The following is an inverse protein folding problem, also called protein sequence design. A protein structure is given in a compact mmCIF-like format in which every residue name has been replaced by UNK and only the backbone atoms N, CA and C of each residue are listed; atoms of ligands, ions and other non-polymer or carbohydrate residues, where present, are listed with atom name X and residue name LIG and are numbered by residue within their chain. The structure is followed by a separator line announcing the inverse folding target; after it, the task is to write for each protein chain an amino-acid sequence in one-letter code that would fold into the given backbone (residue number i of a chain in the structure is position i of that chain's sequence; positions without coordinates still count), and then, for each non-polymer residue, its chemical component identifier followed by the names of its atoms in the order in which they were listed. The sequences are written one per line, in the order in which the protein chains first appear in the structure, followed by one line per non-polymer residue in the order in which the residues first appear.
data_IF_784235033310
#
_entry.id   IF_784235033310
#
_cell.length_a   1.000
_cell.length_b   1.000
_cell.length_c   1.000
_cell.angle_alpha   90.00
_cell.angle_beta   90.00
_cell.angle_gamma   90.00
#
_symmetry.space_group_name_H-M   'P 1'
#
loop_
_entity.id
_entity.type
_entity.pdbx_description
1 polymer ?
#
# COMPACT_ATOMS: atom_id res chain seq x y z
N UNK A 1 21.78 2.32 14.84
CA UNK A 1 22.65 2.34 13.45
C UNK A 1 21.85 2.80 12.37
N UNK A 2 22.08 3.88 12.06
CA UNK A 2 21.69 4.95 10.90
C UNK A 2 21.99 4.11 9.48
N UNK A 3 20.70 3.47 9.13
CA UNK A 3 21.47 3.14 7.53
C UNK A 3 21.18 4.54 6.89
N UNK A 4 21.45 4.79 5.57
CA UNK A 4 21.46 5.73 4.37
C UNK A 4 20.18 5.41 3.65
N UNK A 5 19.93 6.84 3.93
CA UNK A 5 18.02 6.00 3.43
C UNK A 5 17.96 5.64 2.43
N UNK A 6 18.39 5.33 1.21
CA UNK A 6 18.42 4.37 0.14
C UNK A 6 19.03 2.89 0.42
N UNK A 7 19.59 2.71 1.50
CA UNK A 7 20.09 1.15 2.14
C UNK A 7 19.11 0.53 2.38
N UNK A 8 17.73 1.54 3.07
CA UNK A 8 16.74 1.32 3.70
C UNK A 8 15.87 0.84 2.48
N UNK A 9 15.37 1.67 1.59
CA UNK A 9 14.93 1.52 0.60
C UNK A 9 14.99 0.35 0.11
N UNK A 10 16.25 0.29 0.40
CA UNK A 10 16.71 -1.77 -0.65
C UNK A 10 16.58 -2.88 0.09
N UNK A 11 16.80 -2.63 1.41
CA UNK A 11 16.32 -3.43 2.36
C UNK A 11 14.91 -3.78 2.44
N UNK A 12 14.11 -3.01 2.64
CA UNK A 12 12.25 -2.96 2.55
C UNK A 12 12.46 -3.71 1.20
N UNK A 13 12.68 -3.43 0.20
CA UNK A 13 12.55 -3.90 -1.36
C UNK A 13 12.57 -5.53 -1.10
N UNK A 14 14.09 -5.72 -1.24
CA UNK A 14 14.43 -6.94 -0.63
C UNK A 14 13.62 -8.07 0.64
N UNK A 15 12.97 -7.31 1.25
CA UNK A 15 12.29 -8.38 2.28
C UNK A 15 10.66 -8.37 1.37
N UNK A 16 10.00 -7.59 0.51
CA UNK A 16 9.38 -7.48 -0.13
C UNK A 16 8.41 -8.80 0.04
N UNK A 17 8.36 -10.00 0.34
CA UNK A 17 7.77 -10.99 0.54
C UNK A 17 7.74 -11.64 2.40
N UNK A 18 8.41 -11.05 3.04
CA UNK A 18 9.15 -11.15 4.32
C UNK A 18 8.24 -10.41 5.27
N UNK A 19 7.19 -10.46 5.53
CA UNK A 19 6.13 -9.20 6.41
C UNK A 19 7.16 -9.17 7.97
N UNK A 20 7.38 -10.10 8.65
CA UNK A 20 8.41 -10.14 10.28
C UNK A 20 9.25 -9.25 9.83
N UNK A 21 10.17 -9.48 8.37
CA UNK A 21 11.10 -8.45 8.39
C UNK A 21 11.26 -7.39 7.98
N UNK A 22 10.08 -7.17 7.58
CA UNK A 22 9.83 -5.46 7.23
C UNK A 22 9.33 -4.68 8.57
N UNK A 23 8.32 -5.60 9.42
CA UNK A 23 7.94 -5.18 10.60
C UNK A 23 9.39 -4.79 11.50
N UNK A 24 10.40 -5.61 11.32
CA UNK A 24 11.65 -5.10 11.92
C UNK A 24 12.21 -3.75 11.59
N UNK A 25 12.20 -3.58 9.91
CA UNK A 25 12.50 -2.16 9.78
C UNK A 25 11.87 -1.33 9.73
N UNK A 26 10.71 -1.66 9.91
CA UNK A 26 9.48 -0.25 9.58
C UNK A 26 9.03 -0.21 11.25
N UNK A 27 9.01 -0.49 11.89
CA UNK A 27 8.84 -1.14 13.26
C UNK A 27 7.32 -1.87 14.06
N UNK A 28 8.09 -2.55 14.89
CA UNK A 28 7.02 -3.19 15.59
C UNK A 28 5.81 -2.89 16.26
N UNK A 29 5.68 -1.87 16.75
CA UNK A 29 4.57 -1.10 17.34
C UNK A 29 3.81 -0.77 15.92
N UNK A 30 4.34 -0.51 14.87
CA UNK A 30 3.27 -0.26 13.44
C UNK A 30 2.09 -1.39 13.13
N UNK A 31 3.23 -2.71 13.51
CA UNK A 31 3.02 -3.99 13.15
C UNK A 31 1.72 -4.90 14.01
N UNK A 32 2.02 -4.53 15.48
CA UNK A 32 1.46 -4.78 16.80
C UNK A 32 -0.30 -4.16 15.86
N UNK A 33 0.00 -2.99 15.95
CA UNK A 33 -0.98 -2.05 15.71
C UNK A 33 -2.06 -2.52 14.78
N UNK A 34 -1.37 -3.12 13.59
CA UNK A 34 -2.23 -4.13 12.39
C UNK A 34 -2.58 -5.18 13.02
N UNK A 35 -2.03 -5.82 13.28
CA UNK A 35 -2.24 -7.40 14.09
C UNK A 35 -3.87 -7.23 15.10
N UNK A 36 -4.12 -5.84 15.96
CA UNK A 36 -5.05 -6.08 16.59
C UNK A 36 -5.70 -5.12 16.23
N UNK A 37 -5.94 -4.50 14.58
CA UNK A 37 -6.93 -3.75 13.99
C UNK A 37 -6.92 -1.77 14.78
N UNK A 38 -5.69 -2.10 14.96
CA UNK A 38 -5.58 -0.50 15.97
C UNK A 38 -4.80 0.62 15.00
N UNK A 39 -4.37 0.30 13.42
CA UNK A 39 -3.69 0.94 13.02
C UNK A 39 -4.71 2.15 11.83
N UNK A 40 -4.04 3.30 11.88
CA UNK A 40 -4.85 4.39 11.31
C UNK A 40 -4.28 4.94 10.40
N UNK A 41 -4.88 5.07 9.36
CA UNK A 41 -3.80 5.71 8.31
C UNK A 41 -2.59 7.04 9.04
N UNK A 42 -2.90 8.14 10.03
CA UNK A 42 -2.39 8.59 10.20
C UNK A 42 -1.35 7.87 11.04
N UNK A 43 -1.22 6.93 11.93
CA UNK A 43 -0.21 6.22 12.49
C UNK A 43 0.60 5.64 11.24
N UNK A 44 0.19 5.17 10.30
CA UNK A 44 0.77 4.69 9.22
C UNK A 44 1.86 5.60 8.37
N UNK A 45 1.26 6.90 8.00
CA UNK A 45 2.06 8.03 7.53
C UNK A 45 3.04 8.73 8.23
N UNK A 46 2.52 8.69 9.68
CA UNK A 46 4.19 9.53 10.51
C UNK A 46 5.24 8.27 10.73
N UNK A 47 4.79 6.91 10.72
CA UNK A 47 6.02 6.10 10.90
C UNK A 47 6.69 6.22 9.36
N UNK A 48 5.95 6.07 8.74
CA UNK A 48 6.61 6.02 7.62
C UNK A 48 7.61 6.93 7.08
N UNK A 49 7.17 8.19 7.15
CA UNK A 49 7.64 9.26 6.94
C UNK A 49 9.07 9.13 7.80
N UNK A 50 8.96 8.65 9.29
CA UNK A 50 10.07 9.21 9.98
C UNK A 50 11.28 8.12 9.40
N UNK A 51 10.86 6.92 9.10
CA UNK A 51 11.63 5.68 8.86
C UNK A 51 12.37 5.82 7.52
N UNK A 52 11.87 6.22 6.30
CA UNK A 52 12.31 6.97 5.14
C UNK A 52 12.58 8.17 4.92
N UNK A 53 12.88 9.19 6.12
CA UNK A 53 13.09 10.46 5.73
C UNK A 53 12.59 10.89 4.84
N UNK A 54 11.33 11.18 4.44
CA UNK A 54 10.31 11.63 3.49
C UNK A 54 9.44 12.54 4.25
N UNK A 55 8.47 12.78 3.15
CA UNK A 55 7.28 14.11 3.72
C UNK A 55 6.20 13.48 2.04
N UNK A 56 5.22 12.24 3.31
CA UNK A 56 4.32 11.52 2.52
C UNK A 56 3.23 12.00 3.09
N UNK A 57 2.20 11.49 2.15
CA UNK A 57 0.88 11.22 2.79
C UNK A 57 -0.32 10.46 1.91
N UNK A 58 -1.12 9.17 2.76
CA UNK A 58 -1.79 8.77 1.95
C UNK A 58 -2.66 9.57 1.29
N UNK A 59 -3.61 9.27 -0.30
CA UNK A 59 -4.49 10.14 -0.66
C UNK A 59 -5.59 9.12 -0.74
N UNK A 60 -6.77 8.93 -0.31
CA UNK A 60 -7.91 7.94 0.01
C UNK A 60 -8.73 8.44 -1.74
N UNK A 61 -8.62 7.63 -1.87
CA UNK A 61 -9.15 7.47 -3.40
C UNK A 61 -10.43 6.97 -4.08
N UNK A 62 -11.31 7.59 -4.29
CA UNK A 62 -12.67 7.26 -5.13
C UNK A 62 -13.14 6.36 -5.75
N UNK A 63 -12.07 5.96 -6.46
CA UNK A 63 -11.91 4.85 -7.87
C UNK A 63 -11.28 3.80 -8.14
N UNK A 64 -12.04 2.55 -7.41
CA UNK A 64 -11.28 1.56 -6.92
C UNK A 64 -10.49 0.75 -8.36
N UNK A 65 -11.03 0.71 -9.47
CA UNK A 65 -10.21 0.66 -10.66
C UNK A 65 -8.65 1.08 -10.80
N UNK A 66 -8.60 1.90 -9.71
CA UNK A 66 -7.18 2.44 -9.91
C UNK A 66 -5.99 1.13 -9.22
N UNK A 67 -6.84 0.61 -8.19
CA UNK A 67 -6.55 -0.49 -7.39
C UNK A 67 -6.51 -1.91 -7.90
N UNK A 68 -7.14 -2.07 -8.97
CA UNK A 68 -7.62 -3.50 -9.34
C UNK A 68 -6.45 -4.01 -10.70
N UNK A 69 -5.84 -4.48 -10.60
CA UNK A 69 -5.26 -5.46 -11.41
C UNK A 69 -5.70 -6.63 -12.26
N UNK A 70 -5.75 -7.08 -13.41
CA UNK A 70 -6.07 -7.82 -14.34
C UNK A 70 -4.89 -9.01 -14.41
N UNK A 71 -4.96 -9.94 -14.09
CA UNK A 71 -4.32 -11.18 -13.40
C UNK A 71 -4.63 -12.29 -13.77
N UNK A 72 -6.27 -12.75 -13.77
CA UNK A 72 -7.42 -13.79 -14.22
C UNK A 72 -8.22 -13.20 -15.59
N UNK A 73 -8.67 -14.34 -15.80
CA UNK A 73 -9.63 -14.57 -16.72
C UNK A 73 -11.14 -13.74 -16.50
N UNK A 74 -11.60 -14.02 -14.93
CA UNK A 74 -12.79 -13.49 -14.48
C UNK A 74 -12.61 -12.03 -14.19
N UNK A 75 -11.35 -11.13 -14.12
CA UNK A 75 -11.28 -10.02 -13.86
C UNK A 75 -11.27 -9.15 -15.06
N UNK A 76 -10.82 -9.94 -16.36
CA UNK A 76 -11.18 -9.12 -17.36
C UNK A 76 -12.73 -9.13 -17.33
N UNK A 77 -13.52 -9.78 -17.06
CA UNK A 77 -14.70 -9.94 -17.38
C UNK A 77 -15.50 -8.70 -16.16
N UNK A 78 -14.93 -8.85 -15.16
CA UNK A 78 -15.32 -7.83 -14.36
C UNK A 78 -14.60 -5.99 -14.87
N UNK A 79 -13.84 -5.87 -15.62
CA UNK A 79 -13.13 -4.67 -16.02
C UNK A 79 -14.49 -4.06 -17.15
N UNK A 80 -14.59 -5.57 -18.44
CA UNK A 80 -15.62 -5.18 -19.16
C UNK A 80 -16.85 -4.74 -18.93
N UNK A 81 -17.47 -5.26 -17.53
CA UNK A 81 -18.64 -4.93 -17.40
C UNK A 81 -19.37 -3.59 -17.00
N UNK A 82 -18.03 -3.41 -16.52
CA UNK A 82 -18.08 -1.64 -15.66
C UNK A 82 -17.59 -0.76 -16.82
N UNK A 83 -16.77 -0.86 -17.91
CA UNK A 83 -16.20 -0.03 -18.96
C UNK A 83 -17.79 0.12 -19.34
N UNK A 84 -18.19 -1.06 -19.78
CA UNK A 84 -19.54 -1.33 -20.71
C UNK A 84 -20.66 -0.26 -20.60
N UNK A 85 -20.88 -0.60 -19.16
CA UNK A 85 -21.82 0.06 -18.06
C UNK A 85 -21.77 1.54 -18.30
N UNK A 86 -20.66 2.15 -17.84
CA UNK A 86 -20.23 3.40 -18.20
C UNK A 86 -20.22 4.16 -19.31
N UNK A 87 -19.77 3.52 -20.17
CA UNK A 87 -19.82 4.02 -21.99
C UNK A 87 -21.55 4.10 -22.28
N UNK A 88 -22.45 3.19 -21.56
CA UNK A 88 -24.08 3.08 -22.14
C UNK A 88 -24.71 4.40 -21.12
N UNK A 89 -24.47 4.39 -19.70
CA UNK A 89 -24.59 5.68 -18.73
C UNK A 89 -24.20 7.40 -19.19
N UNK A 90 -23.40 7.63 -20.25
CA UNK A 90 -22.82 8.58 -20.91
C UNK A 90 -23.71 9.14 -22.46
N UNK A 91 -24.23 8.72 -22.16
CA UNK A 91 -25.47 8.36 -23.50
C UNK A 91 -26.64 9.09 -23.04
#
# INVERSE_FOLDING_TARGET
MALSQRELWRDLSAARKNALQQARLVGLGLFLKLLIHRLSLSDAEQRICKVLDVRGRAVPFSYPEVGMDVDKPFQLEIVRAELEARAANAV
#
